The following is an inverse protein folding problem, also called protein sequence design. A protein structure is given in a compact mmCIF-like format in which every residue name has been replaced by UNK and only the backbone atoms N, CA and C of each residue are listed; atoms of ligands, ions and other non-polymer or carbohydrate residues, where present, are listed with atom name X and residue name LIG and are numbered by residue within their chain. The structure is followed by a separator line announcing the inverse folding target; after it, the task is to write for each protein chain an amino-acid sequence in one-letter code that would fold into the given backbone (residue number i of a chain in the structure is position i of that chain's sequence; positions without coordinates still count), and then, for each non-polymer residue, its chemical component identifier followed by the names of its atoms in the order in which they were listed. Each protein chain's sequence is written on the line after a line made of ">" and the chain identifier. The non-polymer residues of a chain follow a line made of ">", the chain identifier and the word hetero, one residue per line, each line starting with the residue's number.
data_IF_999902143768
#
_entry.id   IF_999902143768
#
_cell.length_a   1.000
_cell.length_b   1.000
_cell.length_c   1.000
_cell.angle_alpha   90.00
_cell.angle_beta   90.00
_cell.angle_gamma   90.00
#
_symmetry.space_group_name_H-M   'P 1'
#
loop_
_entity.id
_entity.type
_entity.pdbx_description
1 polymer ?
#
# COMPACT_ATOMS: atom_id res chain seq x y z
N UNK A 1 -13.16 -17.56 -6.54
CA UNK A 1 -13.11 -17.70 -7.71
C UNK A 1 -12.86 -16.42 -8.17
N UNK A 2 -12.34 -15.50 -8.69
CA UNK A 2 -12.38 -14.08 -9.68
C UNK A 2 -13.67 -14.27 -10.53
N UNK A 3 -14.45 -13.29 -9.95
CA UNK A 3 -15.17 -13.35 -11.63
C UNK A 3 -14.99 -12.69 -12.84
N UNK A 4 -15.56 -13.16 -13.63
CA UNK A 4 -15.13 -13.07 -15.36
C UNK A 4 -14.85 -11.35 -15.82
N UNK A 5 -15.03 -10.39 -14.92
CA UNK A 5 -15.68 -9.01 -15.33
C UNK A 5 -14.33 -8.11 -14.71
N UNK A 6 -13.00 -8.21 -14.48
CA UNK A 6 -12.43 -7.61 -13.67
C UNK A 6 -10.85 -7.15 -14.36
N UNK A 7 -11.07 -7.04 -15.99
CA UNK A 7 -9.74 -6.90 -16.92
C UNK A 7 -9.75 -5.38 -16.37
N UNK A 8 -8.57 -5.11 -16.88
CA UNK A 8 -7.73 -3.68 -17.24
C UNK A 8 -7.98 -3.51 -18.26
N UNK A 9 -8.51 -2.77 -19.09
CA UNK A 9 -8.35 -2.41 -20.71
C UNK A 9 -7.83 -1.06 -21.01
N UNK A 10 -7.61 -0.16 -20.16
CA UNK A 10 -6.90 0.95 -20.33
C UNK A 10 -7.96 2.07 -19.56
N UNK A 11 -8.08 3.01 -20.07
CA UNK A 11 -9.47 4.10 -19.57
C UNK A 11 -9.48 5.12 -20.42
N UNK A 12 -10.76 6.37 -20.25
CA UNK A 12 -10.81 7.06 -21.52
C UNK A 12 -9.45 8.40 -21.27
N UNK A 13 -8.52 7.98 -19.86
CA UNK A 13 -7.63 9.62 -19.57
C UNK A 13 -6.25 8.73 -19.47
N UNK A 14 -6.26 7.50 -19.44
CA UNK A 14 -4.95 6.69 -19.89
C UNK A 14 -5.17 5.19 -21.09
N UNK A 15 -3.99 5.20 -21.80
CA UNK A 15 -3.60 4.68 -22.92
C UNK A 15 -2.70 3.76 -22.43
N UNK A 16 -2.70 2.55 -21.96
CA UNK A 16 -1.73 1.58 -21.35
C UNK A 16 -1.60 0.92 -22.94
N UNK A 17 -0.41 0.54 -23.06
CA UNK A 17 0.42 -0.60 -24.05
C UNK A 17 -0.37 -1.89 -23.73
N UNK A 18 -0.48 -2.92 -25.10
CA UNK A 18 -1.05 -4.60 -24.58
C UNK A 18 0.03 -4.81 -23.72
N UNK A 19 0.93 -4.76 -23.81
CA UNK A 19 1.99 -5.57 -22.07
C UNK A 19 2.02 -4.60 -21.69
N UNK A 20 1.32 -3.57 -21.13
CA UNK A 20 0.89 -2.70 -19.77
C UNK A 20 -0.20 -3.32 -19.18
N UNK A 21 -1.21 -4.14 -20.16
CA UNK A 21 -2.41 -4.35 -19.82
C UNK A 21 -2.79 -6.01 -19.62
N UNK A 22 -1.56 -6.53 -20.44
CA UNK A 22 -1.53 -7.83 -20.25
C UNK A 22 -0.67 -8.10 -18.39
N UNK A 23 -0.14 -7.42 -18.34
CA UNK A 23 1.26 -7.49 -16.83
C UNK A 23 0.07 -6.86 -15.88
N UNK A 24 -0.66 -6.27 -15.96
CA UNK A 24 -1.52 -5.72 -14.81
C UNK A 24 -2.49 -6.47 -14.05
N UNK A 25 -3.09 -7.88 -15.79
CA UNK A 25 -4.34 -8.21 -15.52
C UNK A 25 -4.09 -9.74 -15.09
N UNK A 26 -2.80 -10.06 -15.66
CA UNK A 26 -1.87 -11.02 -14.89
C UNK A 26 -1.58 -10.88 -12.92
N UNK A 27 -0.89 -9.74 -12.92
CA UNK A 27 -0.74 -9.90 -11.46
C UNK A 27 -2.07 -9.85 -10.45
N UNK A 28 -3.33 -9.13 -10.89
CA UNK A 28 -4.31 -9.08 -10.48
C UNK A 28 -5.07 -10.61 -10.29
N UNK A 29 -4.78 -11.79 -11.42
CA UNK A 29 -5.17 -12.86 -11.52
C UNK A 29 -4.05 -13.89 -10.71
N UNK A 30 -3.14 -13.40 -10.47
CA UNK A 30 -2.11 -14.56 -9.72
C UNK A 30 -2.12 -13.51 -8.10
N UNK A 31 -2.55 -12.74 -8.22
CA UNK A 31 -2.82 -11.67 -6.35
C UNK A 31 -1.28 -11.57 -6.43
N UNK A 32 -0.29 -11.47 -7.01
CA UNK A 32 1.37 -10.69 -7.00
C UNK A 32 1.09 -9.50 -7.50
N UNK A 33 1.67 -8.45 -6.43
CA UNK A 33 2.67 -7.26 -6.70
C UNK A 33 3.23 -7.14 -8.08
N UNK A 34 2.89 -6.01 -8.55
CA UNK A 34 3.18 -5.55 -9.99
C UNK A 34 4.55 -4.41 -9.49
N UNK A 35 5.29 -4.76 -9.82
CA UNK A 35 7.11 -3.46 -10.17
C UNK A 35 6.56 -3.01 -11.45
N UNK A 36 6.56 -1.67 -10.89
CA UNK A 36 6.55 -0.73 -12.80
C UNK A 36 7.79 -0.05 -12.92
N UNK A 37 8.64 0.07 -13.25
CA UNK A 37 9.70 0.96 -13.84
C UNK A 37 9.52 1.78 -14.73
N UNK A 38 10.03 3.09 -15.04
CA UNK A 38 10.20 3.73 -16.11
C UNK A 38 10.45 5.13 -15.82
N UNK A 39 11.04 6.38 -16.57
CA UNK A 39 11.31 7.52 -16.32
C UNK A 39 10.34 8.37 -15.61
N UNK A 40 10.90 9.13 -14.96
CA UNK A 40 9.96 10.23 -14.09
C UNK A 40 8.82 10.88 -14.81
N UNK A 41 7.68 11.17 -14.54
CA UNK A 41 6.49 11.32 -15.61
C UNK A 41 6.25 10.70 -16.52
N UNK A 42 6.05 9.40 -16.38
CA UNK A 42 5.91 8.51 -17.62
C UNK A 42 3.80 7.69 -16.61
N UNK A 43 3.30 8.57 -16.21
CA UNK A 43 2.48 8.05 -15.78
C UNK A 43 2.08 6.90 -14.46
N UNK A 44 2.80 6.41 -14.02
CA UNK A 44 2.92 5.43 -13.20
C UNK A 44 2.22 5.31 -12.16
N UNK A 45 2.17 6.41 -11.39
CA UNK A 45 0.98 6.80 -10.36
C UNK A 45 -0.12 6.66 -10.41
N UNK A 46 -0.58 7.16 -11.99
CA UNK A 46 -2.08 7.53 -12.52
C UNK A 46 -2.48 6.08 -12.82
N UNK A 47 -1.83 5.15 -13.14
CA UNK A 47 -1.85 4.04 -13.83
C UNK A 47 -2.29 3.01 -12.37
N UNK A 48 -2.01 3.40 -10.89
CA UNK A 48 -2.66 2.58 -10.33
C UNK A 48 -3.94 3.52 -10.10
N UNK A 49 -4.03 4.40 -9.56
CA UNK A 49 -5.54 5.21 -9.85
C UNK A 49 -6.22 4.77 -10.61
N UNK A 50 -6.06 4.49 -12.02
CA UNK A 50 -7.28 4.08 -12.90
C UNK A 50 -7.21 2.79 -13.05
N UNK A 51 -6.39 1.85 -12.36
CA UNK A 51 -6.81 0.54 -12.20
C UNK A 51 -7.49 0.29 -10.81
N UNK A 52 -7.16 0.91 -9.68
CA UNK A 52 -8.33 1.29 -8.76
C UNK A 52 -9.91 1.14 -8.80
N UNK A 53 -9.86 2.57 -9.94
CA UNK A 53 -11.19 2.69 -10.73
C UNK A 53 -11.63 1.99 -11.37
N UNK A 54 -11.00 1.04 -12.41
CA UNK A 54 -11.52 0.14 -13.05
C UNK A 54 -11.84 -1.04 -12.07
N UNK A 55 -11.57 -1.35 -11.47
CA UNK A 55 -11.84 -2.66 -10.41
C UNK A 55 -12.80 -2.07 -9.25
N UNK A 56 -13.04 -0.93 -9.40
CA UNK A 56 -13.80 -0.32 -8.09
C UNK A 56 -13.33 -0.37 -6.81
N UNK A 57 -12.23 -0.33 -6.78
CA UNK A 57 -11.44 -0.78 -5.68
C UNK A 57 -11.01 0.45 -4.99
N UNK A 58 -10.69 0.47 -3.47
CA UNK A 58 -10.50 1.53 -2.71
C UNK A 58 -8.80 1.51 -2.87
N UNK A 59 -8.34 2.88 -3.15
CA UNK A 59 -6.84 2.89 -3.68
C UNK A 59 -6.26 3.86 -1.89
N UNK A 60 -5.27 2.82 -1.48
CA UNK A 60 -4.49 3.50 -0.43
C UNK A 60 -3.08 3.87 -1.53
N UNK A 61 -2.58 4.45 -0.75
CA UNK A 61 -0.82 5.31 -1.32
C UNK A 61 -0.42 5.40 0.08
N UNK A 62 0.90 4.83 -0.31
CA UNK A 62 2.14 4.90 1.03
C UNK A 62 3.25 5.32 -0.18
N UNK A 63 3.87 6.73 0.22
CA UNK A 63 4.43 7.56 -0.54
C UNK A 63 6.01 7.06 0.69
N UNK A 64 6.81 6.74 -0.48
CA UNK A 64 8.20 6.51 0.86
C UNK A 64 9.18 7.32 0.39
N UNK A 65 10.04 7.36 1.84
CA UNK A 65 10.78 8.12 1.86
C UNK A 65 12.24 7.69 2.31
N UNK A 66 13.71 8.05 2.24
CA UNK A 66 14.78 7.71 3.14
C UNK A 66 14.88 7.37 4.25
N UNK A 67 13.59 7.67 5.07
CA UNK A 67 14.31 7.29 6.71
C UNK A 67 12.32 6.48 6.74
N UNK A 68 11.65 5.46 5.87
CA UNK A 68 10.61 5.06 5.91
C UNK A 68 11.39 3.42 5.99
N UNK A 69 10.62 2.75 6.92
CA UNK A 69 10.96 1.59 7.49
C UNK A 69 10.04 0.54 7.20
N UNK A 70 9.90 -0.98 6.63
CA UNK A 70 9.06 -1.36 6.13
C UNK A 70 8.37 -1.72 7.47
N UNK A 71 8.39 -1.91 8.66
CA UNK A 71 7.37 -2.01 9.61
C UNK A 71 6.72 -0.85 10.23
N UNK A 72 6.98 0.36 9.52
CA UNK A 72 5.72 1.81 9.28
C UNK A 72 4.48 1.56 8.74
N UNK A 73 4.78 0.89 7.63
CA UNK A 73 3.81 0.25 6.47
C UNK A 73 2.73 -0.98 7.54
N UNK A 74 3.53 -1.70 8.95
CA UNK A 74 2.18 -2.21 9.64
C UNK A 74 1.52 -1.41 10.77
N UNK A 75 2.52 -0.71 11.50
CA UNK A 75 2.09 0.25 12.82
C UNK A 75 3.43 1.24 13.30
N UNK A 76 2.67 2.06 13.61
CA UNK A 76 3.59 3.10 14.92
C UNK A 76 3.38 2.87 16.08
N UNK A 77 4.06 2.57 17.23
CA UNK A 77 3.96 3.00 18.29
C UNK A 77 4.03 4.44 19.52
N UNK A 78 2.80 4.73 19.75
CA UNK A 78 3.11 5.98 20.44
C UNK A 78 3.26 5.65 21.59
N UNK A 79 4.47 5.98 21.82
CA UNK A 79 5.43 5.53 23.22
C UNK A 79 5.21 6.55 24.25
N UNK A 80 4.88 8.47 23.17
CA UNK A 80 4.84 9.27 24.30
C UNK A 80 3.09 9.44 24.94
N UNK A 81 2.47 9.22 24.45
CA UNK A 81 1.09 9.59 24.72
C UNK A 81 0.93 8.20 26.03
N UNK A 82 1.53 7.06 25.01
CA UNK A 82 1.49 6.00 26.66
C UNK A 82 1.79 6.71 27.89
N UNK A 83 3.52 6.86 27.79
CA UNK A 83 4.29 7.66 28.71
C UNK A 83 3.01 8.61 29.17
N UNK A 84 3.01 9.53 29.11
CA UNK A 84 1.71 10.74 29.40
C UNK A 84 0.62 10.22 30.14
N UNK A 85 -0.20 9.42 29.55
CA UNK A 85 -1.16 8.44 30.35
C UNK A 85 -0.69 7.74 31.46
N UNK A 86 0.07 6.98 31.69
CA UNK A 86 0.80 6.43 32.35
C UNK A 86 1.15 6.97 33.48
N UNK A 87 1.47 8.23 33.57
CA UNK A 87 2.12 9.35 34.97
C UNK A 87 0.48 9.69 35.01
N UNK A 88 -0.74 10.60 34.28
CA UNK A 88 -1.89 10.53 34.44
C UNK A 88 -3.11 9.34 35.69
N UNK A 89 -2.19 8.05 35.32
CA UNK A 89 -3.05 7.16 36.02
C UNK A 89 -3.97 6.55 35.42
N UNK A 90 -4.19 7.09 33.58
CA UNK A 90 -5.51 6.59 33.19
C UNK A 90 -5.69 5.13 32.59
N UNK A 91 -6.64 4.75 32.94
CA UNK A 91 -6.61 3.08 32.45
C UNK A 91 -6.80 2.70 31.07
N UNK A 92 -6.60 3.60 30.20
CA UNK A 92 -6.49 2.98 28.77
C UNK A 92 -5.07 2.76 28.37
N UNK A 93 -4.29 3.12 29.49
CA UNK A 93 -2.32 2.61 29.85
C UNK A 93 -2.39 1.48 29.69
N UNK A 94 -3.24 0.23 30.03
CA UNK A 94 -3.39 -1.02 30.08
C UNK A 94 -3.48 -2.02 28.92
N UNK A 95 -3.94 -1.32 28.30
CA UNK A 95 -3.87 -1.85 26.75
C UNK A 95 -3.35 -1.12 25.85
N UNK A 96 -1.86 -2.05 25.06
CA UNK A 96 -1.43 -1.63 24.00
C UNK A 96 -1.95 -1.07 22.66
N UNK A 97 -2.82 -1.70 22.66
CA UNK A 97 -3.61 -1.63 21.03
C UNK A 97 -4.18 0.69 20.88
N UNK A 98 -4.17 0.91 22.73
CA UNK A 98 -4.79 1.86 22.19
C UNK A 98 -3.53 3.10 21.80
N UNK A 99 -2.23 2.39 21.29
CA UNK A 99 -1.00 3.44 21.09
C UNK A 99 -0.37 2.73 20.05
N UNK A 100 -1.19 1.82 19.23
CA UNK A 100 -0.84 1.76 17.96
C UNK A 100 -1.47 2.49 17.12
N UNK A 101 -0.89 3.13 16.14
CA UNK A 101 -1.62 4.16 14.82
C UNK A 101 -0.93 2.88 13.62
N UNK A 102 -2.15 2.50 12.97
CA UNK A 102 -2.18 1.59 11.73
C UNK A 102 -1.45 1.73 10.80
N UNK A 103 -0.52 1.40 10.03
CA UNK A 103 -0.09 2.40 8.83
C UNK A 103 -0.40 1.69 7.29
N UNK A 104 0.26 2.22 6.52
CA UNK A 104 -0.32 1.61 5.14
C UNK A 104 -1.07 0.29 4.71
N UNK A 105 0.09 -0.74 4.83
CA UNK A 105 0.15 -2.08 4.95
C UNK A 105 -1.23 -2.32 6.07
N UNK A 106 -1.33 -2.13 6.99
CA UNK A 106 -2.30 -2.40 8.05
C UNK A 106 -3.53 -2.15 7.28
N UNK A 107 -3.83 -0.82 6.77
CA UNK A 107 -5.34 0.00 6.58
C UNK A 107 -5.45 -1.24 5.14
N UNK A 108 -4.48 -1.51 4.29
CA UNK A 108 -4.57 -2.74 3.39
C UNK A 108 -4.95 -3.80 3.64
N UNK A 109 -4.17 -4.64 4.55
CA UNK A 109 -4.58 -5.99 5.21
C UNK A 109 -6.03 -5.70 5.88
N UNK A 110 -6.46 -5.15 6.35
CA UNK A 110 -7.90 -4.89 7.44
C UNK A 110 -8.84 -4.02 6.30
N UNK A 111 -8.80 -3.90 5.27
CA UNK A 111 -9.61 -3.33 4.74
C UNK A 111 -10.82 -4.18 4.25
N UNK A 112 -12.01 -3.72 4.34
CA UNK A 112 -13.47 -4.38 4.34
C UNK A 112 -13.36 -5.14 3.07
N UNK A 113 -13.02 -4.07 2.11
CA UNK A 113 -13.20 -4.50 0.26
C UNK A 113 -11.62 -4.72 0.18
N UNK A 114 -11.20 -5.53 -1.08
CA UNK A 114 -10.01 -5.51 -1.65
C UNK A 114 -9.31 -4.76 -2.18
N UNK A 115 -7.94 -4.03 -1.41
CA UNK A 115 -8.09 -1.73 -1.99
C UNK A 115 -6.67 -2.63 -2.79
N UNK A 116 -6.26 -1.09 -4.04
CA UNK A 116 -5.43 -1.04 -4.47
C UNK A 116 -4.05 -0.14 -3.62
N UNK A 117 -3.40 -1.52 -3.32
CA UNK A 117 -2.36 -0.07 -2.50
C UNK A 117 -0.87 0.17 -3.40
N UNK A 118 -0.73 0.94 -3.94
CA UNK A 118 0.60 2.26 -4.42
C UNK A 118 1.37 2.21 -3.44
N UNK A 119 2.23 1.74 -3.81
CA UNK A 119 3.89 2.13 -3.05
C UNK A 119 4.43 2.99 -3.83
N UNK A 120 4.73 4.08 -3.72
CA UNK A 120 5.35 5.03 -4.42
C UNK A 120 6.61 5.70 -3.97
N UNK A 121 7.37 5.60 -4.67
CA UNK A 121 8.88 5.87 -5.12
C UNK A 121 9.72 5.11 -3.92
N UNK A 122 9.24 3.73 -4.28
CA UNK A 122 9.55 2.34 -3.56
C UNK A 122 11.85 2.86 -3.74
N UNK A 123 12.23 2.86 -4.49
CA UNK A 123 13.18 3.90 -4.88
C UNK A 123 14.05 4.66 -3.86
N UNK A 124 13.37 5.42 -3.14
CA UNK A 124 14.17 6.29 -1.77
C UNK A 124 14.13 5.69 -1.15
N UNK A 125 13.84 4.81 -0.42
CA UNK A 125 13.86 3.50 0.33
C UNK A 125 15.46 3.31 0.94
N UNK A 126 15.91 2.78 2.03
CA UNK A 126 16.78 1.64 2.23
C UNK A 126 16.67 0.63 1.43
N UNK A 127 18.23 0.35 1.03
CA UNK A 127 18.61 -1.34 -0.23
C UNK A 127 17.96 -2.08 0.46
N UNK A 128 17.46 -2.40 1.75
CA UNK A 128 16.98 -3.71 2.81
C UNK A 128 15.37 -3.64 2.69
N UNK A 129 14.57 -2.35 2.26
CA UNK A 129 13.22 -2.02 2.59
C UNK A 129 12.39 -3.02 1.76
N UNK A 130 12.63 -3.22 0.42
CA UNK A 130 11.82 -4.24 -0.46
C UNK A 130 12.21 -5.55 -0.11
N UNK A 131 13.30 -6.17 0.58
CA UNK A 131 13.58 -7.13 1.75
C UNK A 131 12.65 -7.21 2.71
N UNK A 132 12.79 -6.43 3.18
CA UNK A 132 11.70 -6.36 4.26
C UNK A 132 10.16 -6.42 4.59
N UNK A 133 9.76 -5.81 3.21
CA UNK A 133 8.38 -5.95 2.86
C UNK A 133 8.26 -7.22 2.47
N UNK A 134 9.35 -8.61 2.01
CA UNK A 134 8.65 -9.82 1.61
C UNK A 134 9.17 -10.53 2.71
N UNK A 135 9.91 -10.20 4.09
CA UNK A 135 10.23 -11.00 5.28
C UNK A 135 9.63 -10.68 6.45
N UNK A 136 9.13 -9.36 7.08
CA UNK A 136 8.58 -9.07 8.02
C UNK A 136 6.87 -8.53 7.76
N UNK A 137 6.29 -9.33 6.59
CA UNK A 137 5.22 -9.63 6.65
C UNK A 137 4.22 -10.77 7.13
#
# INVERSE_FOLDING_TARGET
>A
MPRPTDRFEGTSNYIATDDLRIAVNAAVALERPLLIKGEPGTGKTVLAYEIAKAMNAPLITWHIKSTTKAHNGLYEYDAVSRLRDSQLGEERVHDVRNYLKPGKLWEAFTAPNRPVLLIDEIDKADIEFPNDLLQEL
#
